data_IF_807879132834
#
_entry.id   IF_807879132834
#
_cell.length_a   1.000
_cell.length_b   1.000
_cell.length_c   1.000
_cell.angle_alpha   90.00
_cell.angle_beta   90.00
_cell.angle_gamma   90.00
#
_symmetry.space_group_name_H-M   'P 1'
#
loop_
_entity.id
_entity.type
_entity.pdbx_description
1 polymer ?
#
# COMPACT_ATOMS: atom_id res chain seq x y z
N UNK A 1 19.71 10.16 9.46
CA UNK A 1 18.32 8.97 9.35
C UNK A 1 17.18 9.32 9.71
N UNK A 2 16.60 9.51 9.40
CA UNK A 2 14.78 9.68 9.74
C UNK A 2 14.97 8.43 10.22
N UNK A 3 14.17 8.80 11.29
CA UNK A 3 13.60 7.22 12.00
C UNK A 3 12.23 7.43 11.75
N UNK A 4 11.61 6.11 11.43
CA UNK A 4 10.28 5.83 10.35
C UNK A 4 9.63 4.83 11.41
N UNK A 5 8.08 5.21 12.06
CA UNK A 5 7.95 4.08 13.24
C UNK A 5 7.20 3.38 12.25
N UNK A 6 7.40 1.81 12.40
CA UNK A 6 6.46 0.79 11.47
C UNK A 6 5.15 0.93 11.87
N UNK A 7 4.40 1.26 10.67
CA UNK A 7 2.88 1.45 10.60
C UNK A 7 2.34 -0.03 10.14
N UNK A 8 0.87 -0.08 10.62
CA UNK A 8 0.23 -1.40 10.07
C UNK A 8 -0.16 -1.36 8.80
N UNK A 9 -0.21 -2.23 8.11
CA UNK A 9 -0.26 -1.92 6.57
C UNK A 9 -1.60 -1.63 6.49
N UNK A 10 -2.96 -1.68 7.15
CA UNK A 10 -3.77 -1.07 6.68
C UNK A 10 -3.51 0.93 6.62
N UNK A 11 -2.90 1.16 7.53
CA UNK A 11 -2.80 2.49 7.80
C UNK A 11 -1.48 2.77 6.51
N UNK A 12 -0.65 2.06 6.58
CA UNK A 12 0.29 2.33 4.95
C UNK A 12 -0.86 2.02 3.69
N UNK A 13 -1.52 1.14 3.26
CA UNK A 13 -2.53 1.15 2.76
C UNK A 13 -3.11 2.57 2.54
N UNK A 14 -3.82 3.36 3.41
CA UNK A 14 -4.66 4.23 3.40
C UNK A 14 -3.69 5.61 3.06
N UNK A 15 -2.28 5.67 3.20
CA UNK A 15 -1.34 6.73 3.04
C UNK A 15 -1.03 6.53 1.63
N UNK A 16 -1.06 5.39 1.13
CA UNK A 16 -1.21 4.82 -0.19
C UNK A 16 -1.53 5.43 -0.94
N UNK A 17 -3.15 4.98 -0.79
CA UNK A 17 -4.28 5.83 -1.75
C UNK A 17 -4.33 7.18 -1.59
N UNK A 18 -4.08 8.14 -0.44
CA UNK A 18 -3.88 9.22 -0.27
C UNK A 18 -3.10 9.80 -1.36
N UNK A 19 -1.94 9.23 -1.12
CA UNK A 19 -0.80 9.49 -2.58
C UNK A 19 -1.42 9.45 -4.04
N UNK A 20 -1.92 8.53 -4.16
CA UNK A 20 -2.29 8.11 -5.83
C UNK A 20 -3.71 8.89 -5.95
N UNK A 21 -4.19 9.48 -5.24
CA UNK A 21 -5.58 10.46 -5.20
C UNK A 21 -4.75 11.87 -5.65
N UNK A 22 -3.64 11.96 -4.85
CA UNK A 22 -3.28 13.33 -4.92
C UNK A 22 -2.61 13.73 -6.52
N UNK A 23 -2.01 12.29 -7.28
CA UNK A 23 -1.06 12.40 -8.80
C UNK A 23 -2.26 12.92 -9.57
N UNK A 24 -1.21 13.86 -10.88
CA UNK A 24 -2.15 14.37 -11.77
C UNK A 24 -3.46 13.44 -12.28
N UNK A 25 -3.72 13.88 -13.71
CA UNK A 25 -4.75 13.44 -14.49
C UNK A 25 -3.92 12.50 -15.63
N UNK A 26 -4.18 11.23 -15.69
CA UNK A 26 -3.41 10.62 -16.49
C UNK A 26 -2.61 9.75 -15.72
N UNK A 27 -2.36 9.77 -14.39
CA UNK A 27 -1.67 8.90 -13.89
C UNK A 27 -2.29 7.26 -13.69
N UNK A 28 -3.68 7.48 -13.29
CA UNK A 28 -4.17 6.53 -13.46
C UNK A 28 -4.09 5.39 -14.25
N UNK A 29 -4.09 5.72 -15.45
CA UNK A 29 -3.82 5.09 -16.71
C UNK A 29 -2.96 4.90 -17.24
N UNK A 30 -1.54 5.70 -17.12
CA UNK A 30 -0.30 5.29 -16.99
C UNK A 30 -0.15 3.92 -15.83
N UNK A 31 -0.62 4.27 -14.84
CA UNK A 31 -0.38 3.15 -13.35
C UNK A 31 -1.09 1.84 -14.06
N UNK A 32 -2.03 1.57 -14.76
CA UNK A 32 -3.07 0.68 -15.28
C UNK A 32 -2.42 -0.14 -16.42
N UNK A 33 -1.51 0.88 -17.51
CA UNK A 33 -0.64 -0.15 -18.11
C UNK A 33 0.21 -0.63 -17.79
N UNK A 34 0.96 -0.20 -16.84
CA UNK A 34 2.37 -0.69 -16.07
C UNK A 34 2.21 -1.82 -15.01
N UNK A 35 0.93 -2.22 -14.85
CA UNK A 35 0.01 -2.96 -14.21
C UNK A 35 -0.38 -4.02 -14.90
N UNK A 36 -0.82 -3.53 -16.29
CA UNK A 36 -1.67 -4.44 -17.23
C UNK A 36 -3.03 -4.87 -17.00
N UNK A 37 -3.50 -3.96 -16.22
CA UNK A 37 -4.92 -3.83 -15.45
C UNK A 37 -5.73 -2.53 -16.31
N UNK A 38 -6.86 -2.53 -15.82
CA UNK A 38 -7.65 -1.68 -16.30
C UNK A 38 -7.67 -0.22 -15.55
N UNK A 39 -7.86 1.08 -15.85
CA UNK A 39 -8.02 1.77 -15.12
C UNK A 39 -8.71 2.11 -14.46
N UNK A 40 -10.25 1.44 -14.28
CA UNK A 40 -11.00 1.28 -13.52
C UNK A 40 -10.59 0.50 -12.52
N UNK A 41 -9.55 -0.18 -12.19
CA UNK A 41 -9.02 -1.03 -11.24
C UNK A 41 -8.63 -0.19 -10.44
N UNK A 42 -7.71 0.19 -10.81
CA UNK A 42 -6.60 1.65 -10.38
C UNK A 42 -7.05 2.60 -9.70
N UNK A 43 -8.78 3.04 -10.31
CA UNK A 43 -9.63 3.72 -9.33
C UNK A 43 -9.89 2.74 -8.40
N UNK A 44 -10.19 1.70 -8.42
CA UNK A 44 -10.78 0.92 -7.33
C UNK A 44 -10.05 1.06 -5.96
N UNK A 45 -8.52 0.78 -6.49
CA UNK A 45 -7.45 0.76 -5.35
C UNK A 45 -7.52 2.08 -5.07
N UNK A 46 -7.53 3.38 -5.40
CA UNK A 46 -6.98 4.51 -5.31
C UNK A 46 -8.48 4.82 -4.62
N UNK A 47 -9.97 4.30 -4.31
CA UNK A 47 -10.75 4.40 -3.48
C UNK A 47 -11.02 3.51 -2.43
N UNK A 48 -10.28 2.50 -2.21
CA UNK A 48 -10.04 1.61 -1.35
C UNK A 48 -10.84 0.65 -1.38
N UNK A 49 -11.94 0.79 -2.41
CA UNK A 49 -13.35 -0.26 -2.85
C UNK A 49 -12.54 -1.97 -2.51
N UNK A 50 -11.29 -1.89 -3.23
CA UNK A 50 -10.37 -3.34 -3.11
C UNK A 50 -8.73 -2.94 -2.26
N UNK A 51 -8.72 -3.81 -1.85
CA UNK A 51 -7.13 -3.79 -1.05
C UNK A 51 -5.86 -3.89 -2.47
N UNK A 52 -5.01 -3.38 -1.49
CA UNK A 52 -4.08 -3.49 -2.55
C UNK A 52 -3.05 -4.59 -2.32
N UNK A 53 -2.90 -5.42 -3.87
CA UNK A 53 -2.29 -6.72 -3.75
C UNK A 53 -1.14 -6.43 -3.55
N UNK A 54 -0.25 -7.37 -2.89
CA UNK A 54 1.08 -7.30 -2.50
C UNK A 54 1.86 -7.69 -3.93
N UNK A 55 1.39 -8.41 -4.70
CA UNK A 55 2.06 -8.28 -6.06
C UNK A 55 1.90 -7.13 -6.84
N UNK A 56 1.63 -6.07 -6.71
CA UNK A 56 1.32 -4.91 -7.42
C UNK A 56 2.05 -3.98 -6.50
N UNK A 57 2.37 -3.52 -4.87
CA UNK A 57 2.96 -2.97 -4.34
C UNK A 57 4.45 -2.29 -4.89
N UNK A 58 5.16 -3.01 -5.34
CA UNK A 58 6.13 -2.69 -5.58
C UNK A 58 6.06 -1.22 -6.67
N UNK A 59 5.70 -1.88 -7.68
CA UNK A 59 5.31 -0.95 -9.11
C UNK A 59 4.60 0.06 -8.51
N UNK A 60 3.07 -0.16 -7.53
CA UNK A 60 2.38 0.91 -7.58
C UNK A 60 3.37 2.01 -6.44
N UNK A 61 4.16 1.90 -5.72
CA UNK A 61 5.24 2.66 -4.31
C UNK A 61 6.40 3.31 -5.91
N UNK A 62 6.80 2.59 -6.55
CA UNK A 62 7.70 3.36 -7.77
C UNK A 62 7.38 4.21 -8.30
N UNK A 63 5.99 3.85 -8.64
CA UNK A 63 5.14 4.93 -9.28
C UNK A 63 4.80 6.27 -8.75
N UNK A 64 5.28 6.41 -7.57
CA UNK A 64 4.74 7.39 -6.89
C UNK A 64 6.23 7.84 -5.71
N UNK A 65 7.38 7.19 -6.18
CA UNK A 65 8.88 7.61 -5.87
C UNK A 65 8.77 6.86 -4.46
N UNK A 66 7.98 6.41 -3.76
CA UNK A 66 7.67 5.61 -2.47
C UNK A 66 8.86 4.15 -2.29
N UNK A 67 9.36 4.01 -1.13
CA UNK A 67 9.92 3.00 -0.67
C UNK A 67 9.50 2.70 0.61
N UNK A 68 9.20 0.98 0.73
CA UNK A 68 9.18 0.44 2.19
C UNK A 68 9.75 -0.27 2.90
N UNK A 69 9.67 -0.42 4.00
CA UNK A 69 10.76 -1.62 4.87
C UNK A 69 9.79 -2.91 5.58
N UNK A 70 9.82 -4.31 5.80
CA UNK A 70 8.62 -4.88 6.44
C UNK A 70 9.30 -5.36 7.27
N UNK A 71 8.57 -5.33 8.51
CA UNK A 71 8.85 -5.66 9.51
C UNK A 71 7.98 -6.70 10.36
N UNK A 72 9.06 -7.91 10.22
CA UNK A 72 7.94 -9.29 11.08
C UNK A 72 8.33 -9.48 12.65
N UNK A 73 6.95 -9.30 13.39
CA UNK A 73 7.13 -9.32 14.63
C UNK A 73 6.73 -10.88 15.40
N UNK A 74 7.17 -11.82 16.11
CA UNK A 74 6.41 -12.70 16.39
C UNK A 74 5.03 -12.53 17.46
N UNK A 75 4.37 -13.51 17.15
CA UNK A 75 3.02 -13.60 17.43
C UNK A 75 2.82 -14.11 19.06
N UNK A 76 3.55 -13.23 19.90
CA UNK A 76 3.52 -13.17 21.63
C UNK A 76 2.18 -13.67 21.82
N UNK A 77 2.37 -14.97 22.28
CA UNK A 77 1.26 -15.63 22.97
C UNK A 77 1.44 -15.26 24.28
N UNK A 78 -0.06 -14.82 24.39
CA UNK A 78 -0.05 -14.15 26.03
C UNK A 78 0.00 -14.77 26.60
N UNK A 79 1.33 -15.02 27.62
CA UNK A 79 1.09 -16.39 28.96
C UNK A 79 -0.07 -15.84 29.96
N UNK A 80 -1.35 -15.45 29.60
CA UNK A 80 -2.70 -15.35 30.74
C UNK A 80 -3.68 -16.43 30.42
N UNK A 81 -3.48 -17.87 30.31
CA UNK A 81 -4.24 -19.13 30.92
C UNK A 81 -3.20 -19.91 31.45
N UNK A 82 -2.82 -19.86 32.44
CA UNK A 82 -2.47 -20.91 33.15
C UNK A 82 -1.98 -20.21 34.98
N UNK A 83 -2.64 -19.84 35.53
CA UNK A 83 -2.93 -20.20 37.20
C UNK A 83 -4.22 -19.99 37.56
#
# INVERSE_FOLDING_TARGET
MTYIDPVKWQEAQQAIRQQMLAQPRGYQARLAEKLGRTPGFVHQLAKGLVPIPVEHLDTILESLGLEYDVTIRPKTSSPESQI
#
